data_IF_026561783678
#
_entry.id   IF_026561783678
#
_cell.length_a   1.000
_cell.length_b   1.000
_cell.length_c   1.000
_cell.angle_alpha   90.00
_cell.angle_beta   90.00
_cell.angle_gamma   90.00
#
_symmetry.space_group_name_H-M   'P 1'
#
loop_
_entity.id
_entity.type
_entity.pdbx_description
1 polymer ?
#
# COMPACT_ATOMS: atom_id res chain seq x y z
N UNK A 1 13.22 8.94 11.16
CA UNK A 1 13.16 9.86 10.71
C UNK A 1 12.87 10.16 9.33
N UNK A 2 11.85 10.50 9.01
CA UNK A 2 11.05 10.72 7.76
C UNK A 2 10.90 12.11 7.32
N UNK A 3 11.55 12.62 6.20
CA UNK A 3 11.55 13.73 5.99
C UNK A 3 10.07 14.23 5.41
N UNK A 4 9.05 13.48 4.67
CA UNK A 4 7.87 13.61 4.04
C UNK A 4 7.03 13.72 5.58
N UNK A 5 7.13 12.52 6.50
CA UNK A 5 6.37 13.25 7.94
C UNK A 5 6.91 14.34 8.41
N UNK A 6 7.67 14.79 8.17
CA UNK A 6 8.23 16.39 8.88
C UNK A 6 7.49 17.49 7.89
N UNK A 7 7.70 17.14 6.78
CA UNK A 7 6.77 18.46 5.97
C UNK A 7 5.10 18.37 5.96
N UNK A 8 4.28 16.95 6.41
CA UNK A 8 3.19 17.32 6.93
C UNK A 8 3.00 17.61 8.40
N UNK A 9 4.15 17.62 9.30
CA UNK A 9 3.88 18.24 10.39
C UNK A 9 4.06 19.44 10.34
N UNK A 10 4.79 19.87 9.50
CA UNK A 10 5.18 21.75 9.64
C UNK A 10 4.18 22.52 8.83
N UNK A 11 3.67 21.65 7.93
CA UNK A 11 2.12 22.49 7.53
C UNK A 11 1.36 22.59 8.18
N UNK A 12 1.33 21.41 9.15
CA UNK A 12 -0.04 21.15 10.39
C UNK A 12 -0.25 22.56 11.01
N UNK A 13 1.59 22.98 11.88
CA UNK A 13 2.26 23.50 12.54
C UNK A 13 1.51 24.98 12.20
N UNK A 14 1.87 25.22 10.82
CA UNK A 14 1.65 26.33 10.17
C UNK A 14 -0.22 26.40 9.95
N UNK A 15 -0.64 25.99 9.60
CA UNK A 15 -1.84 25.94 9.68
C UNK A 15 -2.75 26.27 11.01
N UNK A 16 -2.07 25.78 12.45
CA UNK A 16 -2.52 25.96 13.45
C UNK A 16 -2.11 27.27 13.94
N UNK A 17 -1.35 27.28 13.66
CA UNK A 17 -0.67 29.13 13.98
C UNK A 17 -1.35 30.19 13.55
N UNK A 18 -1.66 29.78 12.30
CA UNK A 18 -3.10 30.31 11.47
C UNK A 18 -3.74 30.70 11.90
N UNK A 19 -4.72 29.91 12.66
CA UNK A 19 -6.25 29.66 13.26
C UNK A 19 -6.66 28.45 12.17
N UNK A 20 -6.32 28.13 11.80
CA UNK A 20 -6.68 26.47 10.99
C UNK A 20 -6.77 25.24 11.29
N UNK A 21 -7.45 24.33 11.04
CA UNK A 21 -7.20 23.05 11.40
C UNK A 21 -6.03 22.51 10.95
N UNK A 22 -5.16 22.19 11.32
CA UNK A 22 -3.84 20.67 10.99
C UNK A 22 -4.04 20.08 11.20
N UNK A 23 -3.96 19.05 10.40
CA UNK A 23 -3.88 18.00 10.69
C UNK A 23 -3.13 17.06 9.84
N UNK A 24 -2.72 16.29 10.54
CA UNK A 24 -1.69 14.31 9.96
C UNK A 24 -2.28 13.35 10.17
N UNK A 25 -2.56 12.44 9.22
CA UNK A 25 -3.23 11.08 9.66
C UNK A 25 -1.76 10.27 9.57
N UNK A 26 -1.38 10.22 10.84
CA UNK A 26 -0.41 8.85 11.22
C UNK A 26 -0.57 7.69 10.57
N UNK A 27 -1.39 6.90 10.43
CA UNK A 27 -1.68 5.78 9.94
C UNK A 27 -1.73 5.59 8.65
N UNK A 28 -1.36 6.76 7.53
CA UNK A 28 -0.91 6.35 6.35
C UNK A 28 0.41 7.13 5.79
N UNK A 29 1.05 7.35 7.05
CA UNK A 29 2.59 7.77 6.38
C UNK A 29 3.10 7.04 5.91
N UNK A 30 3.62 6.85 4.68
CA UNK A 30 4.83 5.57 3.96
C UNK A 30 5.87 5.67 4.41
N UNK A 31 6.34 4.09 4.48
CA UNK A 31 7.65 3.94 4.48
C UNK A 31 8.68 3.92 3.60
N UNK A 32 9.28 4.31 3.19
CA UNK A 32 10.60 3.48 2.13
C UNK A 32 11.88 3.00 1.98
N UNK A 33 12.47 1.73 2.06
CA UNK A 33 13.73 1.99 2.45
C UNK A 33 14.61 1.47 0.54
N UNK A 34 15.19 2.37 0.33
CA UNK A 34 15.99 2.62 -0.73
C UNK A 34 17.31 0.97 -1.22
N UNK A 35 16.63 0.11 -0.95
CA UNK A 35 17.27 -1.08 -1.75
C UNK A 35 17.33 -1.19 -2.84
N UNK A 36 17.94 -2.31 -3.63
CA UNK A 36 17.18 -3.48 -4.55
C UNK A 36 17.26 -4.71 -4.33
N UNK A 37 15.78 -5.16 -4.20
CA UNK A 37 14.44 -4.49 -4.35
C UNK A 37 14.33 -3.45 -3.40
N UNK A 38 13.22 -2.81 -3.63
CA UNK A 38 12.76 -1.70 -3.00
C UNK A 38 11.90 -2.31 -1.70
N UNK A 39 12.03 -1.69 -0.77
CA UNK A 39 10.97 -1.95 0.03
C UNK A 39 10.25 -0.83 0.61
N UNK A 40 9.05 -0.95 0.59
CA UNK A 40 7.78 0.29 0.95
C UNK A 40 6.67 -0.64 1.50
N UNK A 41 6.21 0.36 2.18
CA UNK A 41 5.00 -0.03 3.19
C UNK A 41 3.96 1.14 3.89
N UNK A 42 3.04 1.17 4.07
CA UNK A 42 1.66 2.03 4.42
C UNK A 42 0.91 1.38 5.28
N UNK A 43 0.60 1.85 6.38
CA UNK A 43 -0.28 0.90 7.62
C UNK A 43 0.31 0.49 8.59
N UNK A 44 -0.53 -0.49 9.11
CA UNK A 44 -0.45 -1.74 9.96
C UNK A 44 0.31 -3.06 9.52
N UNK A 45 1.27 -3.48 10.44
CA UNK A 45 1.97 -4.78 10.04
C UNK A 45 0.74 -5.97 10.41
N UNK A 46 1.13 -7.02 9.84
CA UNK A 46 0.04 -8.54 10.77
C UNK A 46 1.13 -8.33 12.49
N UNK A 47 1.71 -8.44 12.74
CA UNK A 47 2.32 -8.29 13.91
C UNK A 47 1.04 -7.06 14.72
N UNK A 48 1.37 -6.24 14.05
CA UNK A 48 0.61 -5.16 15.05
C UNK A 48 -1.23 -5.65 15.23
N UNK A 49 -1.56 -6.25 13.78
CA UNK A 49 -2.93 -6.66 13.83
C UNK A 49 -3.15 -7.66 15.17
N UNK A 50 -2.27 -8.28 14.84
CA UNK A 50 -2.00 -10.07 15.88
C UNK A 50 -2.13 -9.31 17.37
N UNK A 51 -1.44 -7.92 17.79
CA UNK A 51 -0.99 -7.66 19.02
C UNK A 51 -2.59 -7.22 19.09
N UNK A 52 -3.13 -6.33 18.21
CA UNK A 52 -4.33 -5.37 18.40
C UNK A 52 -5.54 -6.27 18.31
N UNK A 53 -5.49 -7.68 18.56
CA UNK A 53 -6.36 -9.13 18.09
C UNK A 53 -7.57 -8.05 17.02
N UNK A 54 -7.14 -7.87 15.91
CA UNK A 54 -7.80 -7.56 14.74
C UNK A 54 -8.13 -8.56 13.91
N UNK A 55 -9.37 -9.00 13.51
CA UNK A 55 -9.23 -9.74 12.58
C UNK A 55 -9.00 -8.91 11.27
N UNK A 56 -8.52 -10.07 10.37
CA UNK A 56 -7.84 -9.37 8.68
C UNK A 56 -7.86 -10.73 7.74
N UNK A 57 -7.64 -10.37 6.54
CA UNK A 57 -7.53 -11.52 5.33
C UNK A 57 -6.59 -10.62 4.89
N UNK A 58 -5.46 -11.82 4.08
CA UNK A 58 -4.28 -11.14 3.67
C UNK A 58 -4.64 -11.48 2.12
N UNK A 59 -3.95 -11.07 1.08
CA UNK A 59 -3.72 -10.59 -0.56
C UNK A 59 -2.16 -10.31 -0.78
N UNK A 60 -2.12 -11.59 -1.19
CA UNK A 60 -0.11 -11.56 -2.02
C UNK A 60 -0.27 -12.08 -3.60
N UNK A 61 0.40 -11.10 -4.04
CA UNK A 61 1.06 -11.53 -5.68
C UNK A 61 2.20 -11.02 -5.80
N UNK A 62 2.67 -11.98 -6.22
CA UNK A 62 4.40 -12.27 -6.36
C UNK A 62 4.76 -11.30 -8.31
N UNK A 63 5.80 -10.46 -8.50
CA UNK A 63 6.11 -9.77 -9.47
C UNK A 63 6.53 -10.88 -10.31
N UNK A 64 7.02 -12.33 -10.06
CA UNK A 64 7.23 -13.34 -11.12
C UNK A 64 5.76 -13.29 -12.16
N UNK A 65 4.58 -12.81 -11.42
CA UNK A 65 3.53 -13.55 -12.29
C UNK A 65 2.81 -11.76 -13.16
N UNK A 66 3.91 -10.74 -12.55
CA UNK A 66 3.38 -9.75 -13.45
C UNK A 66 4.09 -9.50 -14.91
N UNK A 67 3.39 -8.79 -15.88
CA UNK A 67 3.78 -9.05 -17.27
C UNK A 67 5.04 -8.08 -16.95
N UNK A 68 4.54 -6.77 -16.58
CA UNK A 68 5.87 -5.65 -17.24
C UNK A 68 7.00 -6.24 -16.00
N UNK A 69 6.81 -6.34 -14.82
CA UNK A 69 8.32 -7.20 -14.36
C UNK A 69 8.97 -8.36 -14.97
N UNK A 70 8.06 -8.54 -15.83
CA UNK A 70 8.75 -10.28 -16.66
C UNK A 70 9.41 -9.45 -17.95
N UNK A 71 8.69 -8.65 -18.67
CA UNK A 71 9.26 -7.67 -19.78
C UNK A 71 10.42 -7.03 -19.56
N UNK A 72 10.77 -6.86 -18.66
CA UNK A 72 12.24 -5.90 -18.04
C UNK A 72 13.08 -6.72 -17.19
N UNK A 73 12.84 -8.07 -17.06
CA UNK A 73 13.19 -8.64 -16.21
C UNK A 73 13.54 -8.34 -14.76
N UNK A 74 12.66 -7.81 -13.92
CA UNK A 74 12.76 -7.40 -12.44
C UNK A 74 11.68 -8.56 -11.48
N UNK A 75 11.65 -9.84 -11.95
CA UNK A 75 10.48 -10.23 -11.43
C UNK A 75 10.50 -10.43 -9.74
N UNK A 76 11.41 -10.31 -8.92
CA UNK A 76 11.50 -10.61 -7.92
C UNK A 76 10.72 -9.68 -7.01
N UNK A 77 10.12 -10.30 -5.63
CA UNK A 77 9.58 -10.01 -4.71
C UNK A 77 7.89 -9.82 -4.62
N UNK A 78 6.99 -9.19 -4.15
CA UNK A 78 5.79 -9.21 -4.40
C UNK A 78 4.86 -7.92 -3.75
N UNK A 79 3.72 -7.79 -3.89
CA UNK A 79 3.13 -6.74 -3.20
C UNK A 79 1.99 -7.65 -1.89
N UNK A 80 1.75 -6.95 -0.85
CA UNK A 80 0.90 -7.85 0.25
C UNK A 80 0.03 -6.77 0.40
N UNK A 81 -0.89 -7.46 0.79
CA UNK A 81 -2.22 -6.30 1.02
C UNK A 81 -3.17 -6.80 2.63
N UNK A 82 -3.56 -5.92 3.71
CA UNK A 82 -4.04 -6.38 5.14
C UNK A 82 -5.21 -5.69 4.55
N UNK A 83 -6.23 -6.59 4.56
CA UNK A 83 -7.89 -6.03 4.52
C UNK A 83 -8.75 -6.25 6.06
N UNK A 84 -9.43 -5.29 6.55
CA UNK A 84 -10.44 -5.92 7.80
C UNK A 84 -11.05 -6.93 7.27
N UNK A 85 -11.45 -8.47 8.10
CA UNK A 85 -12.21 -9.03 7.76
C UNK A 85 -13.79 -9.44 7.84
N UNK A 86 -14.30 -7.96 8.49
CA UNK A 86 -15.74 -7.54 8.69
C UNK A 86 -15.84 -6.04 7.27
N UNK A 87 -15.15 -5.58 7.59
CA UNK A 87 -15.25 -3.87 6.54
C UNK A 87 -14.79 -3.89 5.13
N UNK A 88 -13.47 -4.85 4.81
CA UNK A 88 -12.90 -5.00 4.08
C UNK A 88 -12.04 -3.44 3.35
N UNK A 89 -11.82 -3.00 4.84
CA UNK A 89 -11.04 -1.95 4.27
C UNK A 89 -9.44 -1.75 4.46
N UNK A 90 -9.02 -1.40 3.64
CA UNK A 90 -7.08 -1.50 3.74
C UNK A 90 -6.64 -1.26 5.07
N UNK A 91 -5.80 -2.19 6.18
CA UNK A 91 -5.45 -1.75 6.85
C UNK A 91 -3.99 -1.41 6.40
N UNK A 92 -3.16 -1.96 5.76
CA UNK A 92 -1.73 -1.92 5.43
C UNK A 92 -1.46 -2.55 4.21
N UNK A 93 -0.38 -2.00 3.51
CA UNK A 93 0.25 -2.13 2.59
C UNK A 93 1.96 -2.60 2.48
N UNK A 94 2.31 -3.54 2.04
CA UNK A 94 3.83 -4.03 1.65
C UNK A 94 4.01 -4.41 0.86
N UNK A 95 5.30 -3.72 -0.02
CA UNK A 95 5.80 -4.28 -1.70
C UNK A 95 7.45 -4.34 -1.05
N UNK A 96 7.74 -5.31 -2.00
CA UNK A 96 9.23 -5.69 -2.35
C UNK A 96 9.29 -5.71 -3.68
N UNK A 97 9.64 -5.02 -3.77
CA UNK A 97 9.66 -5.16 -5.70
C UNK A 97 10.77 -4.09 -5.97
N UNK A 98 10.59 -4.31 -7.64
CA UNK A 98 11.22 -2.34 -8.55
C UNK A 98 10.39 -1.25 -8.32
N UNK A 99 10.75 0.06 -8.22
CA UNK A 99 9.75 0.56 -7.85
C UNK A 99 8.32 0.74 -7.11
N UNK A 100 8.96 -0.20 -5.57
CA UNK A 100 8.11 0.15 -4.81
C UNK A 100 7.89 1.17 -3.77
N UNK A 101 8.89 2.44 -3.96
CA UNK A 101 8.53 3.64 -3.56
C UNK A 101 7.76 4.26 -4.32
N UNK A 102 7.62 3.93 -5.52
CA UNK A 102 6.70 5.11 -6.48
C UNK A 102 5.20 4.47 -6.36
N UNK A 103 5.23 2.99 -6.56
CA UNK A 103 4.02 2.34 -5.89
C UNK A 103 2.75 2.41 -4.80
N UNK A 104 3.80 2.43 -3.60
CA UNK A 104 2.89 2.74 -2.15
C UNK A 104 2.32 3.55 -2.58
N UNK A 105 2.94 5.08 -3.07
CA UNK A 105 1.68 6.35 -2.84
C UNK A 105 0.44 6.61 -3.48
N UNK A 106 0.11 5.15 -4.11
CA UNK A 106 -1.07 5.06 -4.92
C UNK A 106 -2.13 4.53 -3.47
N UNK A 107 -1.34 3.36 -2.76
CA UNK A 107 -1.65 2.97 -1.62
C UNK A 107 -2.31 3.79 -0.24
N UNK A 108 -1.05 4.85 -0.20
CA UNK A 108 -1.14 6.08 0.69
C UNK A 108 -2.40 6.90 0.47
N UNK A 109 -2.81 6.70 -1.10
CA UNK A 109 -3.86 7.69 -1.11
C UNK A 109 -5.36 7.36 -1.14
N UNK A 110 -4.99 5.75 -1.55
CA UNK A 110 -6.62 4.79 -1.13
C UNK A 110 -7.09 5.00 0.26
N UNK A 111 -5.24 4.49 0.91
CA UNK A 111 -6.41 4.38 2.88
C UNK A 111 -6.63 5.79 3.19
N UNK A 112 -6.03 7.26 2.75
CA UNK A 112 -6.49 8.29 3.00
C UNK A 112 -7.99 8.42 3.27
N UNK A 113 -7.99 7.93 2.22
CA UNK A 113 -10.22 7.88 1.62
C UNK A 113 -10.59 6.68 2.17
N UNK A 114 -9.76 6.17 2.56
CA UNK A 114 -11.02 5.01 3.61
C UNK A 114 -10.87 3.41 2.65
N UNK A 115 -10.40 3.37 1.34
CA UNK A 115 -10.68 2.22 0.59
C UNK A 115 -10.89 1.05 0.93
N UNK A 116 -11.75 0.23 0.65
CA UNK A 116 -11.78 -1.46 0.90
C UNK A 116 -10.87 -1.86 -0.45
N UNK A 117 -10.32 -3.41 -0.02
CA UNK A 117 -9.71 -4.26 -1.14
C UNK A 117 -10.22 -4.21 -2.13
N UNK A 118 -12.01 -4.23 -2.11
CA UNK A 118 -12.72 -4.36 -3.16
C UNK A 118 -12.65 -3.33 -4.54
N UNK A 119 -12.68 -1.77 -3.53
CA UNK A 119 -12.35 -0.68 -4.23
C UNK A 119 -11.35 -0.69 -5.66
N UNK A 120 -10.10 -1.11 -4.87
CA UNK A 120 -8.99 -1.26 -5.51
C UNK A 120 -9.08 -2.21 -6.92
N UNK A 121 -9.88 -3.66 -6.59
CA UNK A 121 -9.32 -5.04 -6.93
C UNK A 121 -10.58 -4.53 -8.55
N UNK A 122 -11.32 -3.20 -8.25
CA UNK A 122 -12.53 -3.12 -9.07
C UNK A 122 -11.75 -1.99 -10.26
N UNK A 123 -10.83 -0.92 -9.50
CA UNK A 123 -10.28 -0.15 -10.70
C UNK A 123 -9.48 -0.38 -11.28
N UNK A 124 -10.06 0.35 -12.75
CA UNK A 124 -8.93 -0.61 -13.96
C UNK A 124 -7.49 0.13 -13.91
N UNK A 125 -6.44 -0.45 -13.67
CA UNK A 125 -5.05 -0.29 -13.94
C UNK A 125 -4.64 -0.43 -15.47
N UNK A 126 -3.69 0.38 -16.11
CA UNK A 126 -2.87 0.20 -17.19
C UNK A 126 -1.93 -1.14 -17.15
N UNK A 127 -2.40 -2.09 -18.53
CA UNK A 127 -1.46 -3.15 -18.99
C UNK A 127 -1.00 -2.11 -20.08
N UNK A 128 0.70 -3.09 -19.80
CA UNK A 128 1.51 -3.53 -18.62
C UNK A 128 2.18 -2.53 -17.64
N UNK A 129 2.02 -2.89 -16.50
CA UNK A 129 2.23 -1.99 -15.32
C UNK A 129 2.66 -2.42 -13.98
N UNK A 130 3.74 -2.17 -13.56
CA UNK A 130 3.47 -3.08 -11.59
C UNK A 130 2.77 -2.76 -10.65
N UNK A 131 1.94 -1.20 -11.10
CA UNK A 131 0.39 -1.38 -10.28
C UNK A 131 -0.49 -2.72 -10.29
N UNK A 132 -0.65 -3.18 -11.63
CA UNK A 132 -1.44 -4.36 -11.40
C UNK A 132 -1.07 -5.20 -10.38
N UNK A 133 0.10 -5.76 -10.00
CA UNK A 133 0.25 -6.35 -8.84
C UNK A 133 -0.42 -5.93 -7.65
N UNK A 134 -0.81 -4.40 -7.84
CA UNK A 134 -1.42 -4.47 -6.44
C UNK A 134 -3.10 -4.59 -6.50
N UNK A 135 -3.52 -4.68 -7.73
CA UNK A 135 -4.66 -5.32 -8.12
C UNK A 135 -4.46 -6.57 -7.99
N UNK A 136 -4.20 -7.36 -8.34
CA UNK A 136 -3.84 -8.68 -8.11
C UNK A 136 -4.19 -8.90 -6.85
N UNK A 137 -3.01 -8.80 -5.96
CA UNK A 137 -2.72 -8.54 -4.44
C UNK A 137 -4.40 -7.98 -3.70
N UNK A 138 -5.36 -6.91 -4.25
CA UNK A 138 -6.55 -6.93 -3.78
C UNK A 138 -7.35 -8.32 -4.21
N UNK A 139 -7.17 -8.89 -5.61
CA UNK A 139 -7.88 -9.42 -5.46
C UNK A 139 -7.80 -10.82 -5.02
N UNK A 140 -6.89 -10.61 -4.82
CA UNK A 140 -6.03 -11.98 -3.83
C UNK A 140 -6.75 -12.23 -2.35
N UNK A 141 -6.87 -10.99 -1.65
CA UNK A 141 -8.24 -11.06 -0.62
C UNK A 141 -8.60 -11.98 -0.60
N UNK A 142 -9.56 -11.76 -1.59
CA UNK A 142 -10.87 -12.90 -1.78
C UNK A 142 -10.46 -14.44 -2.71
N UNK A 143 -9.12 -14.44 -2.94
CA UNK A 143 -9.05 -15.65 -3.71
C UNK A 143 -9.77 -15.47 -5.33
N UNK A 144 -9.64 -14.42 -5.98
CA UNK A 144 -10.03 -13.83 -7.39
C UNK A 144 -8.64 -13.44 -8.33
N UNK A 145 -7.44 -13.63 -7.62
CA UNK A 145 -6.42 -12.99 -8.70
C UNK A 145 -6.16 -14.23 -9.44
N UNK A 146 -5.91 -13.56 -10.78
CA UNK A 146 -6.19 -13.58 -12.42
C UNK A 146 -5.07 -14.34 -12.72
N UNK A 147 -3.86 -13.70 -12.21
CA UNK A 147 -2.29 -14.72 -13.04
C UNK A 147 -1.61 -15.32 -12.15
N UNK A 148 -2.00 -15.77 -10.86
CA UNK A 148 -1.28 -16.55 -10.26
C UNK A 148 -1.69 -18.18 -9.75
#
# INVERSE_FOLDING_TARGET
MLAHKAEEEGIAVAEIIAGQSGHVNYDVIPGVIYTSPEVAYVGKTEEQLKINKTNYRVGKFPFLANSRAKAINEPEGFVKILADATTDKVLGVHIIGPHAGEMIAEMSVAMEFGASSEDIARTCHAHPTFSEAIKEAALSVDKRQIHS
#
